data_IF_549980309004
#
_entry.id   IF_549980309004
#
_cell.length_a   1.000
_cell.length_b   1.000
_cell.length_c   1.000
_cell.angle_alpha   90.00
_cell.angle_beta   90.00
_cell.angle_gamma   90.00
#
_symmetry.space_group_name_H-M   'P 1'
#
loop_
_entity.id
_entity.type
_entity.pdbx_description
1 polymer ?
#
# COMPACT_ATOMS: atom_id res chain seq x y z
N UNK A 1 -0.55 1.24 26.44
CA UNK A 1 -1.87 0.94 25.60
C UNK A 1 -0.75 1.12 24.05
N UNK A 2 -1.00 -0.27 23.40
CA UNK A 2 -0.83 0.00 21.49
C UNK A 2 -1.71 0.41 20.94
N UNK A 3 -1.41 1.57 19.81
CA UNK A 3 -2.26 1.76 18.86
C UNK A 3 -1.35 2.10 17.98
N UNK A 4 -2.25 1.25 17.24
CA UNK A 4 -1.78 0.95 15.46
C UNK A 4 -2.63 1.58 14.45
N UNK A 5 -1.92 2.05 13.05
CA UNK A 5 -2.43 2.25 12.54
C UNK A 5 -1.99 1.32 11.23
N UNK A 6 -3.19 0.63 11.29
CA UNK A 6 -3.18 -0.74 10.27
C UNK A 6 -3.59 -0.55 8.41
N UNK A 7 -3.66 0.33 8.31
CA UNK A 7 -5.01 0.97 7.11
C UNK A 7 -4.04 0.37 6.19
N UNK A 8 -2.49 -0.09 5.92
CA UNK A 8 -2.14 -0.45 4.22
C UNK A 8 -2.19 -1.83 5.10
N UNK A 9 -1.93 -2.66 5.94
CA UNK A 9 -2.05 -3.81 6.12
C UNK A 9 -3.07 -4.34 6.09
N UNK A 10 -4.10 -4.35 6.94
CA UNK A 10 -5.63 -4.88 6.07
C UNK A 10 -6.00 -5.52 5.09
N UNK A 11 -6.13 -6.89 4.64
CA UNK A 11 -6.33 -7.44 3.69
C UNK A 11 -4.83 -7.80 2.76
N UNK A 12 -3.62 -7.30 3.11
CA UNK A 12 -2.17 -7.32 2.18
C UNK A 12 -1.42 -8.38 3.77
N UNK A 13 -1.72 -8.21 4.70
CA UNK A 13 -0.37 -8.56 5.67
C UNK A 13 -0.89 -9.93 6.69
N UNK A 14 -0.31 -10.93 6.98
CA UNK A 14 -0.52 -11.26 8.36
C UNK A 14 -1.45 -12.80 7.60
N UNK A 15 -1.65 -13.45 8.29
CA UNK A 15 -2.37 -15.07 8.61
C UNK A 15 -4.04 -14.41 7.82
N UNK A 16 -4.10 -15.00 6.55
CA UNK A 16 -5.44 -14.74 6.03
C UNK A 16 -5.80 -12.81 5.89
N UNK A 17 -4.91 -12.21 5.74
CA UNK A 17 -5.01 -10.77 5.19
C UNK A 17 -5.21 -10.28 6.44
N UNK A 18 -5.54 -10.27 7.59
CA UNK A 18 -6.00 -9.76 8.70
C UNK A 18 -4.86 -8.42 9.63
N UNK A 19 -3.85 -8.26 8.74
CA UNK A 19 -3.16 -7.06 8.58
C UNK A 19 -1.53 -7.32 9.54
N UNK A 20 -0.71 -6.22 10.13
CA UNK A 20 0.27 -5.94 10.68
C UNK A 20 0.43 -6.73 11.38
N UNK A 21 -0.53 -6.26 12.66
CA UNK A 21 -0.26 -6.93 13.90
C UNK A 21 -0.86 -8.41 14.09
N UNK A 22 -1.27 -8.94 13.14
CA UNK A 22 -1.75 -10.64 13.09
C UNK A 22 -0.48 -10.91 12.29
N UNK A 23 0.26 -10.54 11.64
CA UNK A 23 1.60 -10.72 11.09
C UNK A 23 2.66 -11.13 12.60
N UNK A 24 2.71 -10.32 13.21
CA UNK A 24 3.93 -9.77 14.22
C UNK A 24 3.12 -10.86 15.40
N UNK A 25 1.98 -11.11 15.49
CA UNK A 25 1.18 -12.08 16.54
C UNK A 25 0.97 -11.40 17.68
N UNK A 26 0.72 -9.99 17.77
CA UNK A 26 0.30 -8.91 18.48
C UNK A 26 -0.99 -8.36 18.33
N UNK A 27 -1.48 -7.74 19.74
CA UNK A 27 -3.19 -7.63 19.85
C UNK A 27 -3.01 -6.46 20.20
N UNK A 28 -3.27 -5.02 19.24
CA UNK A 28 -3.32 -3.85 20.02
C UNK A 28 -4.61 -3.38 20.68
N UNK A 29 -4.74 -2.63 21.64
CA UNK A 29 -5.79 -2.01 22.54
C UNK A 29 -6.23 -1.25 21.07
N UNK A 30 -6.11 -0.40 20.50
CA UNK A 30 -7.07 0.36 19.59
C UNK A 30 -6.22 -0.11 17.80
N UNK A 31 -6.72 -0.05 16.91
CA UNK A 31 -6.51 -0.36 16.12
C UNK A 31 -7.41 0.21 14.76
N UNK A 32 -6.54 1.46 14.17
CA UNK A 32 -7.46 1.80 13.05
C UNK A 32 -7.28 1.24 11.40
N UNK A 33 -8.29 1.17 10.94
CA UNK A 33 -8.54 0.45 9.28
C UNK A 33 -9.32 1.47 8.88
N UNK A 34 -8.71 1.73 7.18
CA UNK A 34 -9.14 2.10 5.76
C UNK A 34 -10.04 1.37 4.96
N UNK A 35 -10.98 1.71 4.65
CA UNK A 35 -11.42 0.78 3.56
C UNK A 35 -11.51 1.26 1.83
N UNK A 36 -10.32 2.08 1.97
CA UNK A 36 -10.10 3.11 0.66
C UNK A 36 -9.09 2.13 0.15
N UNK A 37 -8.32 1.64 0.67
CA UNK A 37 -7.09 0.44 0.03
C UNK A 37 -7.83 -0.53 -0.30
N UNK A 38 -7.19 -2.06 0.43
CA UNK A 38 -7.53 -3.39 0.09
C UNK A 38 -9.25 -3.79 -0.12
N UNK A 39 -10.14 -2.76 0.23
CA UNK A 39 -11.58 -2.99 0.07
C UNK A 39 -12.11 -2.11 -0.88
N UNK A 40 -11.11 -0.73 -1.03
CA UNK A 40 -11.56 -0.66 -2.93
C UNK A 40 -13.40 0.00 -2.63
N UNK A 41 -13.36 0.36 -1.42
CA UNK A 41 -14.59 1.50 -0.69
C UNK A 41 -14.03 2.95 0.18
N UNK A 42 -15.06 3.34 0.88
CA UNK A 42 -14.42 4.37 1.93
C UNK A 42 -15.21 4.45 2.91
N UNK A 43 -14.37 5.08 3.97
CA UNK A 43 -14.15 4.98 5.33
C UNK A 43 -12.93 4.39 6.03
N UNK A 44 -13.63 4.49 7.15
CA UNK A 44 -12.65 4.46 8.47
C UNK A 44 -13.40 3.19 9.38
N UNK A 45 -12.81 2.50 10.34
CA UNK A 45 -13.01 1.63 11.64
C UNK A 45 -11.98 1.59 12.59
N UNK A 46 -11.83 1.99 13.90
CA UNK A 46 -11.21 1.86 15.11
C UNK A 46 -12.10 0.53 15.01
N UNK A 47 -10.98 -0.26 15.83
CA UNK A 47 -11.23 -1.65 16.32
C UNK A 47 -10.80 -2.07 17.74
N UNK A 48 -11.21 -1.94 18.89
CA UNK A 48 -11.00 -2.32 19.99
C UNK A 48 -11.85 -3.21 20.87
N UNK A 49 -11.62 -2.78 22.15
CA UNK A 49 -12.75 -3.14 23.05
C UNK A 49 -13.83 -2.71 23.32
N UNK A 50 -14.96 -3.20 23.95
CA UNK A 50 -15.96 -2.90 24.08
C UNK A 50 -15.89 -1.06 24.74
N UNK A 51 -15.80 -1.39 25.92
CA UNK A 51 -15.09 -0.05 26.49
C UNK A 51 -14.67 0.93 26.13
N UNK A 52 -13.49 1.04 24.97
CA UNK A 52 -12.81 1.87 24.26
C UNK A 52 -13.63 2.49 23.12
N UNK A 53 -14.68 1.56 22.51
CA UNK A 53 -15.82 1.53 21.58
C UNK A 53 -16.81 2.25 21.77
N UNK A 54 -17.15 2.18 23.10
CA UNK A 54 -17.97 3.02 23.82
C UNK A 54 -18.05 4.56 24.38
N UNK A 55 -16.48 4.51 24.49
CA UNK A 55 -15.74 6.02 25.11
C UNK A 55 -15.78 6.54 23.87
N UNK A 56 -15.13 6.43 23.22
CA UNK A 56 -15.08 7.23 21.08
C UNK A 56 -16.81 7.18 20.90
N UNK A 57 -17.68 6.52 21.27
CA UNK A 57 -19.45 6.71 20.44
C UNK A 57 -19.69 7.44 21.34
N UNK A 58 -19.41 8.11 22.47
CA UNK A 58 -19.79 9.04 23.59
C UNK A 58 -19.18 10.35 23.56
N UNK A 59 -17.82 9.89 23.58
CA UNK A 59 -17.28 11.70 23.71
C UNK A 59 -15.91 11.60 22.19
N UNK A 60 -15.75 11.07 21.48
CA UNK A 60 -15.46 11.28 20.14
C UNK A 60 -15.98 12.62 19.40
N UNK A 61 -15.73 13.68 19.43
CA UNK A 61 -16.10 15.15 18.50
C UNK A 61 -16.31 14.66 17.42
N UNK A 62 -15.05 14.02 17.26
CA UNK A 62 -15.18 13.31 15.32
C UNK A 62 -16.17 12.30 15.04
N UNK A 63 -16.60 11.94 16.10
CA UNK A 63 -17.51 10.45 16.00
C UNK A 63 -19.09 11.05 16.27
N UNK A 64 -19.43 12.35 17.18
CA UNK A 64 -20.69 12.62 17.31
C UNK A 64 -20.88 13.80 16.70
N UNK A 65 -20.18 14.89 16.11
CA UNK A 65 -20.10 15.74 15.11
C UNK A 65 -20.42 15.13 13.22
N UNK A 66 -19.87 13.87 13.48
CA UNK A 66 -20.06 13.13 11.91
C UNK A 66 -20.97 13.15 11.61
N UNK A 67 -21.17 12.89 10.33
CA UNK A 67 -22.71 12.45 9.44
C UNK A 67 -22.22 10.98 8.84
N UNK A 68 -22.98 9.82 9.43
CA UNK A 68 -22.83 8.12 9.07
C UNK A 68 -22.70 7.90 7.40
N UNK A 69 -21.64 6.99 7.35
CA UNK A 69 -20.92 6.58 6.32
C UNK A 69 -22.66 5.92 5.30
N UNK A 70 -22.74 6.31 4.11
CA UNK A 70 -24.26 6.10 3.54
C UNK A 70 -24.19 4.61 3.76
N UNK A 71 -25.91 4.00 3.73
CA UNK A 71 -25.61 2.30 3.85
C UNK A 71 -25.12 1.45 2.49
N UNK A 72 -25.23 2.18 1.03
CA UNK A 72 -24.57 1.92 -0.05
C UNK A 72 -23.15 1.18 0.45
N UNK A 73 -22.27 2.61 1.08
CA UNK A 73 -20.55 2.22 1.11
C UNK A 73 -20.50 0.94 2.39
N UNK A 74 -21.57 1.11 3.52
CA UNK A 74 -21.29 -0.34 4.17
C UNK A 74 -21.50 -1.40 3.61
N UNK A 75 -22.95 -1.65 2.88
CA UNK A 75 -22.76 -2.75 2.09
C UNK A 75 -21.62 -3.02 0.84
N UNK A 76 -21.32 -2.23 0.71
CA UNK A 76 -19.91 -2.39 -0.81
C UNK A 76 -18.93 -2.76 0.26
N UNK A 77 -18.58 -2.46 1.60
CA UNK A 77 -17.49 -2.47 2.83
C UNK A 77 -17.81 -4.52 2.95
N UNK A 78 -18.94 -4.13 3.36
CA UNK A 78 -19.39 -5.64 3.68
C UNK A 78 -18.95 -6.93 2.67
N UNK A 79 -19.09 -6.15 1.89
CA UNK A 79 -18.78 -7.46 0.03
C UNK A 79 -17.49 -7.75 0.56
N UNK A 80 -17.22 -6.65 0.04
CA UNK A 80 -15.36 -6.98 0.14
C UNK A 80 -14.62 -7.31 0.87
N UNK A 81 -15.37 -7.30 2.47
CA UNK A 81 -14.83 -8.24 3.53
C UNK A 81 -15.11 -9.85 2.87
N UNK A 82 -16.62 -9.68 2.96
CA UNK A 82 -16.51 -10.82 2.91
C UNK A 82 -15.44 -12.01 1.40
N UNK A 83 -15.52 -11.03 0.20
CA UNK A 83 -14.35 -11.58 -0.81
C UNK A 83 -12.75 -10.95 -0.28
N UNK A 84 -12.72 -10.59 0.49
CA UNK A 84 -11.40 -10.84 1.50
C UNK A 84 -11.03 -12.37 2.19
N UNK A 85 -12.15 -12.31 3.10
CA UNK A 85 -11.89 -13.99 3.34
C UNK A 85 -12.03 -15.32 2.21
N UNK A 86 -13.11 -14.86 1.58
CA UNK A 86 -12.92 -16.24 0.51
C UNK A 86 -12.16 -16.30 -1.01
N UNK A 87 -11.79 -15.14 -0.92
CA UNK A 87 -10.83 -14.63 -2.30
C UNK A 87 -8.96 -15.04 -1.98
N UNK A 88 -8.57 -15.51 -1.33
CA UNK A 88 -7.09 -16.27 -0.63
C UNK A 88 -5.91 -15.38 -1.75
N UNK A 89 -6.42 -16.06 -3.41
CA UNK A 89 -5.60 -16.31 -4.27
C UNK A 89 -5.18 -14.77 -4.57
N UNK A 90 -6.27 -13.91 -4.46
CA UNK A 90 -5.84 -11.93 -4.72
C UNK A 90 -4.60 -11.93 -3.94
N UNK A 91 -4.43 -12.12 -2.70
CA UNK A 91 -3.16 -12.19 -1.87
C UNK A 91 -1.65 -13.02 -2.51
N UNK A 92 -2.27 -13.92 -2.61
CA UNK A 92 -1.57 -14.65 -3.13
C UNK A 92 -0.64 -14.32 -4.55
N UNK A 93 -1.59 -13.91 -5.23
CA UNK A 93 -1.47 -13.64 -6.80
C UNK A 93 -0.09 -12.10 -6.50
N UNK A 94 -0.41 -11.18 -5.17
CA UNK A 94 0.01 -9.62 -4.96
C UNK A 94 1.24 -10.03 -4.60
N UNK A 95 1.50 -11.35 -3.77
CA UNK A 95 2.67 -11.72 -3.22
C UNK A 95 3.51 -12.22 -4.90
N UNK A 96 3.17 -13.13 -5.29
CA UNK A 96 3.74 -13.47 -6.14
C UNK A 96 4.10 -12.31 -6.91
N UNK A 97 3.55 -11.69 -7.46
CA UNK A 97 3.46 -10.16 -8.60
C UNK A 97 4.73 -9.35 -7.67
N UNK A 98 4.85 -9.01 -6.42
CA UNK A 98 5.64 -8.59 -5.33
C UNK A 98 6.90 -9.63 -5.85
N UNK A 99 7.10 -10.62 -5.66
CA UNK A 99 8.29 -11.53 -5.68
C UNK A 99 9.14 -11.49 -7.14
N UNK A 100 8.17 -11.63 -8.18
CA UNK A 100 8.56 -11.11 -9.44
C UNK A 100 9.23 -9.66 -10.01
N UNK A 101 8.63 -8.81 -9.71
CA UNK A 101 9.27 -7.62 -9.71
C UNK A 101 10.54 -7.32 -9.08
N UNK A 102 11.23 -8.28 -7.74
CA UNK A 102 12.15 -8.10 -7.14
C UNK A 102 12.92 -8.82 -7.75
N UNK A 103 12.45 -9.97 -8.08
CA UNK A 103 13.94 -11.01 -8.56
C UNK A 103 14.25 -10.08 -10.11
N UNK A 104 12.82 -9.61 -10.85
CA UNK A 104 13.50 -8.51 -12.07
C UNK A 104 14.28 -7.26 -11.76
N UNK A 105 14.38 -6.92 -10.57
CA UNK A 105 14.89 -5.55 -10.23
C UNK A 105 16.61 -6.81 -9.96
N UNK A 106 16.29 -7.39 -9.35
CA UNK A 106 18.12 -7.90 -9.02
C UNK A 106 18.82 -8.44 -10.31
N UNK A 107 17.93 -9.19 -11.60
CA UNK A 107 18.48 -9.24 -12.71
C UNK A 107 19.17 -8.44 -12.93
N UNK A 108 18.42 -7.13 -12.98
CA UNK A 108 19.10 -5.84 -13.59
C UNK A 108 20.24 -5.10 -13.06
N UNK A 109 20.64 -5.75 -11.66
CA UNK A 109 21.45 -5.10 -11.05
C UNK A 109 20.96 -4.36 -10.18
N UNK A 110 19.50 -4.13 -10.09
CA UNK A 110 19.17 -2.23 -9.35
C UNK A 110 18.62 -3.40 -7.62
N UNK A 111 19.00 -2.61 -6.69
CA UNK A 111 19.13 -3.28 -5.33
C UNK A 111 18.21 -2.01 -4.94
N UNK A 112 16.96 -2.65 -3.83
CA UNK A 112 15.90 -2.12 -3.42
C UNK A 112 15.40 -2.30 -2.12
N UNK A 113 15.10 -2.04 -1.43
CA UNK A 113 14.84 -2.28 0.00
C UNK A 113 14.33 -3.38 0.27
N UNK A 114 14.21 -4.25 1.49
CA UNK A 114 13.57 -5.27 1.65
C UNK A 114 12.06 -5.17 1.88
N UNK A 115 11.40 -5.14 0.91
CA UNK A 115 10.12 -4.53 0.94
C UNK A 115 9.21 -5.85 0.99
N UNK A 116 8.70 -6.52 1.59
CA UNK A 116 7.17 -7.75 1.42
C UNK A 116 6.04 -7.20 1.11
N UNK A 117 5.44 -5.62 1.06
CA UNK A 117 4.29 -5.06 0.91
C UNK A 117 4.33 -4.41 -0.60
N UNK A 118 3.15 -4.53 -1.11
CA UNK A 118 2.49 -3.72 -2.21
C UNK A 118 3.58 -2.46 -2.59
N UNK A 119 3.88 -1.70 -1.83
CA UNK A 119 4.57 -0.76 -2.08
C UNK A 119 6.10 -0.84 -1.98
N UNK A 120 6.81 -0.59 -3.35
CA UNK A 120 8.39 -1.21 -3.59
C UNK A 120 9.06 0.14 -3.91
N UNK A 121 9.45 1.20 -3.00
CA UNK A 121 10.61 2.16 -3.22
C UNK A 121 11.71 2.13 -3.41
N UNK A 122 11.82 2.52 -4.48
CA UNK A 122 13.19 3.14 -5.29
C UNK A 122 14.04 4.26 -4.88
N UNK A 123 14.60 4.54 -4.03
CA UNK A 123 15.39 5.72 -3.47
C UNK A 123 16.44 6.04 -4.77
N UNK A 124 16.33 7.06 -4.85
CA UNK A 124 16.96 7.94 -6.00
C UNK A 124 17.64 9.03 -5.68
N UNK A 125 17.90 9.59 -4.39
CA UNK A 125 17.86 10.45 -3.46
C UNK A 125 18.05 12.10 -4.09
N UNK A 126 18.34 12.14 -5.23
CA UNK A 126 17.97 13.92 -5.65
C UNK A 126 16.61 13.90 -6.06
N UNK A 127 15.80 15.23 -6.27
CA UNK A 127 14.46 15.37 -6.45
C UNK A 127 14.56 15.23 -8.15
N UNK A 128 15.25 16.11 -8.47
CA UNK A 128 15.41 16.59 -10.26
C UNK A 128 15.36 14.82 -11.00
N UNK A 129 16.26 14.28 -10.44
CA UNK A 129 16.54 12.70 -10.91
C UNK A 129 14.89 11.74 -10.93
N UNK A 130 14.61 11.94 -9.64
CA UNK A 130 13.54 11.37 -9.44
C UNK A 130 12.35 11.70 -10.26
N UNK A 131 11.67 12.98 -10.39
CA UNK A 131 11.31 13.56 -11.53
C UNK A 131 11.62 13.14 -12.67
N UNK A 132 12.49 13.30 -13.55
CA UNK A 132 12.92 12.64 -14.18
C UNK A 132 12.83 11.56 -14.93
N UNK A 133 12.89 10.57 -14.07
CA UNK A 133 13.01 8.79 -14.05
C UNK A 133 11.42 8.77 -14.21
N UNK A 134 10.20 9.56 -13.14
CA UNK A 134 9.20 9.23 -13.07
C UNK A 134 8.44 9.82 -14.50
N UNK A 135 8.92 10.79 -15.54
CA UNK A 135 8.17 11.25 -16.72
C UNK A 135 8.83 10.06 -17.60
N UNK A 136 10.23 9.75 -17.83
CA UNK A 136 10.44 8.94 -18.20
C UNK A 136 9.76 7.76 -18.25
N UNK A 137 9.34 6.59 -17.32
CA UNK A 137 8.55 5.78 -17.48
C UNK A 137 6.72 6.37 -17.46
N UNK A 138 6.07 8.09 -17.50
CA UNK A 138 5.36 7.90 -18.26
C UNK A 138 5.01 8.06 -19.32
N UNK A 139 5.89 8.20 -19.70
CA UNK A 139 6.38 8.27 -21.48
C UNK A 139 6.73 6.84 -21.88
N UNK A 140 6.80 5.53 -21.05
CA UNK A 140 6.49 4.51 -21.37
C UNK A 140 5.22 3.82 -21.25
N UNK A 141 4.27 4.53 -20.74
CA UNK A 141 3.14 3.77 -19.54
C UNK A 141 2.96 3.71 -18.62
N UNK A 142 3.85 3.57 -17.69
CA UNK A 142 3.77 3.36 -16.40
C UNK A 142 3.76 4.75 -15.40
N UNK A 143 2.82 4.76 -15.04
CA UNK A 143 2.23 5.93 -13.83
C UNK A 143 3.12 5.53 -12.54
N UNK A 144 4.05 6.18 -12.71
CA UNK A 144 4.77 6.05 -11.01
C UNK A 144 5.39 7.26 -10.42
N UNK A 145 4.71 7.89 -9.31
CA UNK A 145 5.08 8.80 -8.66
C UNK A 145 6.50 9.39 -8.53
N UNK A 146 7.48 10.09 -8.44
CA UNK A 146 8.27 10.65 -7.69
C UNK A 146 7.52 11.37 -6.41
N UNK A 147 8.13 10.58 -4.92
CA UNK A 147 7.98 11.71 -3.73
C UNK A 147 9.23 12.03 -3.40
N UNK A 148 9.07 13.17 -3.34
CA UNK A 148 10.28 14.44 -2.70
C UNK A 148 9.85 15.11 -1.40
N UNK A 149 10.57 15.91 -0.96
CA UNK A 149 10.46 16.78 -0.11
C UNK A 149 9.67 17.80 -0.28
N UNK A 150 8.30 18.22 0.44
CA UNK A 150 8.69 17.87 1.94
C UNK A 150 8.05 16.36 2.98
N UNK A 151 7.61 15.70 1.43
CA UNK A 151 7.07 14.74 1.42
C UNK A 151 7.98 13.69 2.37
N UNK A 152 9.26 13.79 1.58
CA UNK A 152 10.58 12.60 2.07
C UNK A 152 11.56 13.54 2.50
N UNK A 153 12.63 13.09 3.63
CA UNK A 153 13.54 13.90 3.84
C UNK A 153 14.22 14.52 2.76
N UNK A 154 15.43 15.62 2.82
CA UNK A 154 16.11 16.17 1.91
C UNK A 154 16.79 15.11 1.45
N UNK A 155 17.39 14.59 0.27
CA UNK A 155 18.61 13.42 -0.13
C UNK A 155 17.73 12.20 -0.33
N UNK A 156 16.22 11.81 -0.04
CA UNK A 156 15.99 10.39 -0.05
C UNK A 156 14.54 10.48 -1.27
N UNK A 157 14.80 11.43 -1.81
CA UNK A 157 13.63 11.39 -2.75
C UNK A 157 13.91 9.92 -3.61
N UNK A 158 12.47 9.79 -4.23
CA UNK A 158 12.34 8.04 -4.44
C UNK A 158 11.05 7.71 -5.53
N UNK A 159 11.05 7.38 -6.17
CA UNK A 159 10.10 6.30 -6.88
C UNK A 159 8.88 5.65 -5.90
N UNK A 160 7.75 5.27 -5.80
CA UNK A 160 6.93 4.50 -5.28
C UNK A 160 5.89 4.26 -6.08
N UNK A 161 7.03 3.07 -6.30
CA UNK A 161 6.15 2.07 -7.26
C UNK A 161 4.77 1.37 -6.34
N UNK A 162 3.75 0.73 -6.43
CA UNK A 162 2.68 0.41 -5.93
C UNK A 162 2.22 -1.21 -7.12
N UNK A 163 2.39 -2.05 -6.32
CA UNK A 163 2.41 -3.47 -7.72
C UNK A 163 0.48 -4.07 -6.90
N UNK A 164 -0.34 -4.57 -7.47
CA UNK A 164 -1.99 -5.27 -7.37
C UNK A 164 -1.79 -6.57 -7.72
N UNK A 165 -2.39 -7.32 -7.38
CA UNK A 165 -3.37 -8.63 -7.73
C UNK A 165 -3.67 -8.75 -9.07
N UNK A 166 -3.84 -7.57 -9.61
CA UNK A 166 -4.99 -7.14 -11.41
C UNK A 166 -3.71 -6.96 -12.29
N UNK A 167 -2.62 -6.26 -11.76
CA UNK A 167 -1.32 -6.59 -12.46
C UNK A 167 -0.80 -8.12 -13.66
N UNK A 168 -0.60 -7.78 -14.51
CA UNK A 168 -0.43 -9.34 -14.82
C UNK A 168 1.48 -9.50 -15.15
N UNK A 169 1.63 -10.49 -15.31
CA UNK A 169 3.07 -10.76 -15.51
C UNK A 169 3.89 -9.68 -16.47
N UNK A 170 3.49 -9.62 -17.71
CA UNK A 170 3.94 -9.01 -18.91
C UNK A 170 4.39 -7.63 -18.44
N UNK A 171 3.23 -6.82 -17.27
CA UNK A 171 3.27 -5.32 -17.62
C UNK A 171 4.46 -5.31 -15.72
N UNK A 172 4.26 -6.48 -15.18
CA UNK A 172 5.74 -6.26 -13.96
C UNK A 172 6.86 -6.49 -14.99
N UNK A 173 7.19 -7.16 -15.31
CA UNK A 173 8.13 -7.72 -16.80
C UNK A 173 8.74 -6.25 -17.55
N UNK A 174 7.37 -5.48 -17.82
CA UNK A 174 7.93 -4.40 -18.70
C UNK A 174 8.42 -2.98 -18.10
N UNK A 175 7.54 -3.14 -17.04
CA UNK A 175 7.79 -2.29 -16.05
C UNK A 175 9.54 -2.20 -15.40
N UNK A 176 9.84 -3.29 -14.70
CA UNK A 176 11.59 -3.40 -14.54
C UNK A 176 12.42 -3.26 -16.21
N UNK A 177 12.30 -3.49 -16.99
CA UNK A 177 12.88 -3.41 -18.20
C UNK A 177 12.90 -1.46 -18.24
N UNK A 178 11.05 -1.02 -18.67
CA UNK A 178 11.54 0.15 -18.71
C UNK A 178 12.48 1.34 -17.40
N UNK A 179 12.27 0.85 -16.07
CA UNK A 179 12.65 0.78 -14.98
C UNK A 179 14.28 0.89 -15.48
N UNK A 180 14.50 0.37 -15.95
CA UNK A 180 16.36 0.25 -16.19
C UNK A 180 16.80 0.98 -17.19
N UNK A 181 15.89 1.22 -18.24
CA UNK A 181 16.30 2.22 -19.52
C UNK A 181 16.43 3.45 -18.37
N UNK A 182 15.60 4.04 -17.90
CA UNK A 182 14.70 5.18 -17.42
C UNK A 182 15.61 5.75 -16.10
N UNK A 183 16.45 4.88 -15.45
CA UNK A 183 17.60 4.77 -14.93
C UNK A 183 18.77 5.05 -15.36
N UNK A 184 19.30 4.54 -16.62
CA UNK A 184 20.09 4.62 -17.43
C UNK A 184 20.29 6.19 -18.13
N UNK A 185 19.14 6.27 -18.67
CA UNK A 185 18.93 8.00 -19.09
C UNK A 185 19.31 8.81 -17.98
N UNK A 186 18.77 8.70 -16.78
CA UNK A 186 19.04 9.63 -15.90
C UNK A 186 20.23 9.62 -15.54
N UNK A 187 21.22 9.00 -15.06
CA UNK A 187 22.96 8.72 -15.34
C UNK A 187 23.87 9.32 -15.92
N UNK A 188 23.48 9.61 -17.21
CA UNK A 188 24.09 10.56 -18.38
C UNK A 188 23.84 11.66 -17.96
#
# INVERSE_FOLDING_TARGET
GLWVDDAPGLGVLGPGGRGAMAAAGLVPDARVVTFGKSFGTQGAAILGTAALVDELVNRSRGVIHSTALTPMLVAATRHALTRLRNEPWRRERLHANIARFRTGLARVGLQVPASRTPIQPIVLGDDVRAVAVADALEARGYLVPAIRPPTVPEGTARLRITLSAAHGDQEIDGLVAALAEALAEAAG
#
